data_IF_142080160730
#
_entry.id   IF_142080160730
#
_cell.length_a   1.000
_cell.length_b   1.000
_cell.length_c   1.000
_cell.angle_alpha   90.00
_cell.angle_beta   90.00
_cell.angle_gamma   90.00
#
_symmetry.space_group_name_H-M   'P 1'
#
loop_
_entity.id
_entity.type
_entity.pdbx_description
1 polymer ?
#
# COMPACT_ATOMS: atom_id res chain seq x y z
N UNK A 1 -27.71 8.66 -27.79
CA UNK A 1 -26.77 9.40 -27.60
C UNK A 1 -25.72 9.06 -26.10
N UNK A 2 -24.64 8.19 -26.64
CA UNK A 2 -23.88 8.11 -25.36
C UNK A 2 -23.92 9.41 -24.09
N UNK A 3 -23.83 8.85 -23.26
CA UNK A 3 -23.97 10.14 -22.10
C UNK A 3 -22.48 9.74 -21.69
N UNK A 4 -21.34 10.59 -22.36
CA UNK A 4 -20.42 11.04 -21.91
C UNK A 4 -20.03 11.31 -20.16
N UNK A 5 -20.04 10.55 -19.42
CA UNK A 5 -19.39 10.46 -18.03
C UNK A 5 -18.73 11.79 -18.71
N UNK A 6 -19.10 12.95 -18.12
CA UNK A 6 -18.92 14.11 -18.18
C UNK A 6 -17.54 14.36 -17.42
N UNK A 7 -16.37 14.44 -17.94
CA UNK A 7 -15.42 14.50 -17.62
C UNK A 7 -14.84 15.88 -16.43
N UNK A 8 -14.74 15.61 -14.92
CA UNK A 8 -15.40 16.58 -14.20
C UNK A 8 -13.97 17.02 -14.10
N UNK A 9 -14.46 18.40 -14.85
CA UNK A 9 -12.68 19.45 -14.77
C UNK A 9 -12.03 19.42 -13.59
N UNK A 10 -10.73 19.44 -13.89
CA UNK A 10 -9.70 19.33 -12.83
C UNK A 10 -9.69 20.34 -11.59
N UNK A 11 -10.47 21.54 -11.60
CA UNK A 11 -10.67 22.37 -10.96
C UNK A 11 -11.87 22.23 -9.93
N UNK A 12 -12.99 21.25 -9.97
CA UNK A 12 -14.07 20.60 -9.82
C UNK A 12 -13.84 19.50 -8.90
N UNK A 13 -12.89 19.52 -7.86
CA UNK A 13 -12.70 18.56 -6.75
C UNK A 13 -13.89 18.38 -5.54
N UNK A 14 -14.63 17.88 -5.57
CA UNK A 14 -15.96 18.26 -4.82
C UNK A 14 -15.46 17.23 -3.72
N UNK A 15 -15.17 18.05 -2.36
CA UNK A 15 -14.70 16.61 -1.59
C UNK A 15 -16.40 15.98 -0.87
N UNK A 16 -17.19 16.95 -0.84
CA UNK A 16 -18.60 15.92 -0.62
C UNK A 16 -19.49 15.80 -2.00
N UNK A 17 -20.13 15.07 -1.84
CA UNK A 17 -21.78 14.88 -2.99
C UNK A 17 -22.32 15.80 -3.10
N UNK A 18 -23.03 16.33 -4.17
CA UNK A 18 -23.95 17.49 -4.30
C UNK A 18 -25.61 16.90 -3.51
N UNK A 19 -25.24 15.46 -3.12
CA UNK A 19 -26.37 14.97 -2.84
C UNK A 19 -26.72 15.07 -1.26
N UNK A 20 -25.12 15.18 -0.01
CA UNK A 20 -24.93 15.16 1.21
C UNK A 20 -25.69 16.58 2.03
N UNK A 21 -26.61 16.06 2.84
CA UNK A 21 -26.91 16.84 3.97
C UNK A 21 -25.76 17.52 4.90
N UNK A 22 -26.17 18.62 5.18
CA UNK A 22 -25.53 19.61 6.11
C UNK A 22 -24.78 18.53 6.82
N UNK A 23 -25.82 17.68 7.70
CA UNK A 23 -25.22 16.83 8.70
C UNK A 23 -24.58 15.81 8.48
N UNK A 24 -24.90 15.50 7.54
CA UNK A 24 -23.67 14.22 6.76
C UNK A 24 -22.12 14.70 6.33
N UNK A 25 -22.41 16.07 5.83
CA UNK A 25 -20.88 16.80 5.65
C UNK A 25 -19.98 16.72 6.67
N UNK A 26 -20.87 17.20 8.03
CA UNK A 26 -19.87 17.39 9.29
C UNK A 26 -20.00 15.79 10.00
N UNK A 27 -20.80 14.52 9.88
CA UNK A 27 -19.75 13.31 10.09
C UNK A 27 -19.23 13.35 9.27
N UNK A 28 -18.93 13.03 7.90
CA UNK A 28 -17.68 12.97 6.70
C UNK A 28 -16.61 14.03 7.27
N UNK A 29 -16.68 15.12 7.73
CA UNK A 29 -15.16 15.80 8.33
C UNK A 29 -14.82 15.19 9.57
N UNK A 30 -15.94 14.89 10.34
CA UNK A 30 -15.51 14.25 11.74
C UNK A 30 -14.86 12.93 11.46
N UNK A 31 -15.24 12.04 10.55
CA UNK A 31 -14.62 10.95 10.21
C UNK A 31 -13.47 10.96 9.52
N UNK A 32 -13.24 11.88 8.59
CA UNK A 32 -11.84 12.34 7.78
C UNK A 32 -10.67 12.90 9.15
N UNK A 33 -11.57 13.33 9.97
CA UNK A 33 -10.27 14.22 11.07
C UNK A 33 -9.64 13.01 11.62
N UNK A 34 -10.56 11.83 11.92
CA UNK A 34 -10.16 11.01 12.73
C UNK A 34 -9.27 9.76 11.92
N UNK A 35 -10.10 9.06 10.88
CA UNK A 35 -9.32 8.28 10.53
C UNK A 35 -8.17 8.10 9.46
N UNK A 36 -8.41 10.10 8.52
CA UNK A 36 -7.50 10.10 7.66
C UNK A 36 -6.31 10.71 8.54
N UNK A 37 -6.24 11.03 9.21
CA UNK A 37 -4.82 11.59 9.92
C UNK A 37 -3.97 10.43 10.15
N UNK A 38 -4.97 9.29 11.32
CA UNK A 38 -4.49 8.34 12.06
C UNK A 38 -3.64 7.14 10.86
N UNK A 39 -4.57 7.22 9.84
CA UNK A 39 -3.71 6.05 8.96
C UNK A 39 -3.34 6.83 8.02
N UNK A 40 -2.82 7.58 7.88
CA UNK A 40 -1.29 8.45 7.25
C UNK A 40 -0.38 8.38 8.87
N UNK A 41 -0.38 9.14 9.54
CA UNK A 41 0.68 8.72 10.58
C UNK A 41 1.06 7.00 10.66
N UNK A 42 -0.11 6.46 10.83
CA UNK A 42 0.42 4.74 11.43
C UNK A 42 0.88 4.52 9.58
N UNK A 43 1.29 4.25 9.02
CA UNK A 43 1.52 4.08 7.42
C UNK A 43 2.87 4.83 7.55
N UNK A 44 2.88 6.22 8.11
CA UNK A 44 4.11 6.93 7.60
C UNK A 44 5.46 6.47 8.74
N UNK A 45 4.72 5.63 9.49
CA UNK A 45 5.74 5.45 10.70
C UNK A 45 6.36 3.84 10.20
N UNK A 46 5.54 2.61 10.02
CA UNK A 46 5.16 1.58 9.50
C UNK A 46 6.25 1.53 8.41
N UNK A 47 6.29 3.03 7.33
CA UNK A 47 7.56 2.63 6.01
C UNK A 47 8.71 3.50 6.79
N UNK A 48 8.51 3.74 7.74
CA UNK A 48 10.06 4.16 8.29
C UNK A 48 10.53 3.32 8.84
N UNK A 49 10.21 2.02 9.74
CA UNK A 49 10.53 0.75 10.50
C UNK A 49 11.31 0.12 8.98
N UNK A 50 9.97 -0.26 8.01
CA UNK A 50 10.55 -0.96 6.75
C UNK A 50 11.47 -0.31 6.26
N UNK A 51 12.37 0.60 6.24
CA UNK A 51 13.28 1.48 5.06
C UNK A 51 14.43 1.06 6.42
N UNK A 52 13.97 1.22 7.52
CA UNK A 52 15.15 1.36 8.45
C UNK A 52 16.10 0.68 8.55
N UNK A 53 16.00 -0.78 8.35
CA UNK A 53 16.41 -1.98 8.04
C UNK A 53 18.11 -1.40 7.20
N UNK A 54 17.92 -1.51 5.42
CA UNK A 54 18.29 -0.88 4.30
C UNK A 54 19.83 0.44 4.60
N UNK A 55 18.61 1.29 5.40
CA UNK A 55 19.07 2.28 6.31
C UNK A 55 20.46 1.86 6.99
N UNK A 56 19.97 1.23 8.27
CA UNK A 56 20.99 0.52 9.55
C UNK A 56 21.98 -0.13 8.61
N UNK A 57 21.59 -1.07 7.79
CA UNK A 57 22.75 -1.75 7.12
C UNK A 57 24.14 -1.11 6.40
N UNK A 58 23.72 -0.10 5.85
CA UNK A 58 24.07 0.41 5.23
C UNK A 58 25.36 1.89 6.44
N UNK A 59 24.78 1.79 7.39
CA UNK A 59 25.44 2.96 8.37
C UNK A 59 26.39 1.86 9.71
N UNK A 60 26.19 1.06 9.04
CA UNK A 60 27.54 0.20 10.71
C UNK A 60 26.31 -0.94 10.93
N UNK A 61 25.10 -1.63 10.71
CA UNK A 61 24.61 -3.11 11.26
C UNK A 61 25.49 -4.61 10.81
N UNK A 62 25.96 -4.18 9.39
CA UNK A 62 26.92 -5.01 8.37
C UNK A 62 28.50 -5.07 9.67
N UNK A 63 28.98 -3.99 9.76
CA UNK A 63 30.12 -4.42 10.28
C UNK A 63 29.85 -4.56 11.93
N UNK A 64 28.90 -4.26 12.39
CA UNK A 64 28.85 -4.35 14.16
C UNK A 64 28.32 -5.99 14.22
N UNK A 65 27.59 -6.65 13.45
CA UNK A 65 27.23 -7.96 14.17
C UNK A 65 27.59 -8.44 12.89
N UNK A 66 28.61 -8.67 12.11
CA UNK A 66 29.80 -9.11 11.13
C UNK A 66 28.51 -9.93 10.43
N UNK A 67 27.69 -9.56 9.20
CA UNK A 67 26.99 -10.08 8.80
C UNK A 67 28.12 -10.47 7.32
N UNK A 68 26.90 -11.99 7.27
CA UNK A 68 27.83 -12.35 5.81
C UNK A 68 27.00 -12.47 4.91
N UNK A 69 27.62 -12.89 3.38
CA UNK A 69 26.46 -13.55 2.37
C UNK A 69 24.89 -12.60 1.94
N UNK A 70 24.18 -13.13 2.46
CA UNK A 70 22.71 -12.45 1.78
C UNK A 70 22.17 -12.81 3.24
N UNK A 71 22.66 -11.98 4.71
CA UNK A 71 21.70 -12.07 5.31
C UNK A 71 20.91 -10.86 5.84
N UNK A 72 21.16 -9.28 4.90
CA UNK A 72 20.35 -8.88 4.58
C UNK A 72 18.95 -9.00 4.22
N UNK A 73 19.00 -9.32 3.10
CA UNK A 73 17.88 -10.45 2.25
C UNK A 73 16.81 -11.24 2.84
N UNK A 74 17.69 -12.53 3.80
CA UNK A 74 16.95 -13.08 4.67
C UNK A 74 16.25 -12.39 6.19
N UNK A 75 16.79 -11.00 6.41
CA UNK A 75 16.02 -10.73 7.20
C UNK A 75 14.97 -9.76 6.97
N UNK A 76 15.18 -9.52 5.39
CA UNK A 76 13.98 -8.63 4.74
C UNK A 76 12.56 -9.79 4.85
N UNK A 77 13.34 -11.23 4.18
CA UNK A 77 12.03 -12.21 4.53
C UNK A 77 11.26 -12.57 5.08
N UNK A 78 12.38 -12.59 6.33
CA UNK A 78 11.64 -13.00 7.74
C UNK A 78 10.45 -11.43 7.97
N UNK A 79 10.82 -10.49 8.04
CA UNK A 79 9.88 -9.63 8.10
C UNK A 79 8.41 -9.84 7.51
N UNK A 80 8.76 -9.78 5.96
CA UNK A 80 7.66 -10.48 5.04
C UNK A 80 6.66 -11.56 5.49
N UNK A 81 7.73 -12.98 5.67
CA UNK A 81 7.03 -13.99 6.36
C UNK A 81 6.23 -13.87 7.39
N UNK A 82 6.27 -13.35 8.50
CA UNK A 82 6.03 -12.71 9.48
C UNK A 82 4.40 -11.78 9.06
N UNK A 83 4.71 -10.99 8.22
CA UNK A 83 3.39 -10.01 7.76
C UNK A 83 2.77 -10.69 6.58
N UNK A 84 3.20 -11.82 6.26
CA UNK A 84 1.93 -12.52 5.52
C UNK A 84 1.35 -14.03 6.33
N UNK A 85 2.00 -14.32 7.48
CA UNK A 85 1.24 -14.99 8.53
C UNK A 85 0.19 -14.69 9.12
N UNK A 86 0.46 -13.32 9.91
CA UNK A 86 0.01 -12.70 10.75
C UNK A 86 -0.99 -11.92 9.65
N UNK A 87 -0.96 -11.66 8.40
CA UNK A 87 -2.50 -10.92 7.56
C UNK A 87 -3.72 -12.09 8.01
N UNK A 88 -3.17 -13.27 8.21
CA UNK A 88 -4.84 -14.42 7.79
C UNK A 88 -5.22 -14.79 9.18
N UNK A 89 -4.80 -14.85 10.43
CA UNK A 89 -5.46 -14.62 11.51
C UNK A 89 -6.13 -13.52 11.39
N UNK A 90 -5.87 -12.12 10.93
CA UNK A 90 -5.79 -10.70 11.86
C UNK A 90 -7.22 -10.53 10.80
N UNK A 91 -7.24 -11.21 9.55
CA UNK A 91 -8.70 -11.19 8.76
C UNK A 91 -9.57 -11.82 9.52
N UNK A 92 -9.19 -13.21 10.60
CA UNK A 92 -10.39 -13.36 10.74
C UNK A 92 -10.85 -12.37 12.38
N UNK A 93 -10.08 -11.87 12.78
CA UNK A 93 -10.40 -11.10 14.27
C UNK A 93 -10.77 -10.04 14.03
N UNK A 94 -10.47 -8.84 13.04
CA UNK A 94 -11.41 -8.42 12.54
C UNK A 94 -12.45 -8.10 11.97
N UNK A 95 -13.41 -9.48 12.09
CA UNK A 95 -14.68 -9.77 11.93
C UNK A 95 -15.52 -9.90 13.18
N UNK A 96 -14.15 -10.66 14.32
CA UNK A 96 -15.11 -10.61 15.65
C UNK A 96 -14.49 -9.94 16.77
N UNK A 97 -13.52 -9.40 16.95
CA UNK A 97 -12.67 -8.18 17.70
C UNK A 97 -13.08 -7.49 17.50
N UNK A 98 -13.23 -6.41 18.62
CA UNK A 98 -13.55 -4.56 18.18
C UNK A 98 -11.88 -4.20 18.29
N UNK A 99 -12.03 -3.25 16.31
CA UNK A 99 -10.76 -2.99 15.89
C UNK A 99 -10.18 -1.64 16.73
N UNK A 100 -11.06 -1.21 17.23
CA UNK A 100 -10.03 -0.05 18.12
C UNK A 100 -9.59 0.02 19.29
N UNK A 101 -9.49 -1.82 19.46
CA UNK A 101 -8.61 -1.89 20.84
C UNK A 101 -7.44 -2.95 20.26
N UNK A 102 -7.79 -3.63 19.01
CA UNK A 102 -7.18 -4.56 18.34
C UNK A 102 -5.83 -4.08 17.61
N UNK A 103 -5.63 -3.48 16.87
CA UNK A 103 -5.12 -2.27 16.16
C UNK A 103 -3.68 -1.55 16.51
N UNK A 104 -4.56 -0.85 17.86
CA UNK A 104 -3.34 -0.24 18.89
C UNK A 104 -2.54 -0.83 19.84
N UNK A 105 -3.22 -2.54 19.93
CA UNK A 105 -2.50 -3.28 20.63
C UNK A 105 -1.31 -3.83 19.86
N UNK A 106 -1.69 -4.20 18.89
CA UNK A 106 -0.75 -4.84 17.66
C UNK A 106 0.29 -3.76 17.10
N UNK A 107 0.16 -2.34 17.16
CA UNK A 107 0.78 -1.10 16.84
C UNK A 107 1.63 -1.17 18.36
N UNK A 108 1.41 -1.28 19.56
CA UNK A 108 2.14 -0.86 20.27
C UNK A 108 3.38 -2.70 20.87
N UNK A 109 2.68 -3.04 20.47
CA UNK A 109 3.70 -4.35 20.37
C UNK A 109 4.65 -4.51 19.12
N UNK A 110 4.20 -4.46 17.64
CA UNK A 110 5.24 -3.67 17.31
C UNK A 110 6.21 -2.53 17.42
N UNK A 111 5.74 -1.78 17.59
CA UNK A 111 6.48 -0.63 18.50
C UNK A 111 7.51 -1.32 19.49
N UNK A 112 7.35 -2.15 20.32
CA UNK A 112 8.10 -2.65 21.59
C UNK A 112 9.21 -3.35 20.74
N UNK A 113 8.39 -4.52 20.13
CA UNK A 113 9.60 -5.13 18.91
C UNK A 113 10.47 -4.51 18.22
N UNK A 114 10.58 -3.59 17.55
CA UNK A 114 10.78 -2.76 16.91
C UNK A 114 12.21 -1.97 17.75
N UNK A 115 11.55 -1.08 18.92
CA UNK A 115 12.55 -0.65 19.87
C UNK A 115 13.73 -2.17 19.88
N UNK A 116 13.26 -3.17 20.90
CA UNK A 116 14.29 -4.48 21.20
C UNK A 116 15.14 -4.99 20.80
N UNK A 117 15.21 -4.27 18.54
CA UNK A 117 15.97 -4.45 17.83
C UNK A 117 16.93 -3.55 18.13
N UNK A 118 17.40 -2.57 18.93
CA UNK A 118 18.31 -1.97 19.67
C UNK A 118 19.51 -2.47 19.84
N UNK A 119 19.00 -3.81 21.21
CA UNK A 119 19.89 -4.53 21.90
C UNK A 119 20.17 -5.33 21.08
N UNK A 120 20.09 -5.80 19.88
CA UNK A 120 20.67 -7.06 19.26
C UNK A 120 21.96 -7.10 19.62
N UNK A 121 22.29 -8.26 19.76
CA UNK A 121 24.15 -9.09 18.94
C UNK A 121 24.35 -10.08 18.42
N UNK A 122 23.12 -11.03 17.35
CA UNK A 122 23.11 -11.88 17.02
C UNK A 122 22.02 -11.54 15.55
N UNK A 123 22.33 -12.55 14.43
CA UNK A 123 22.12 -12.33 13.15
C UNK A 123 20.43 -13.26 13.88
N UNK A 124 20.18 -14.18 14.69
CA UNK A 124 18.93 -15.09 14.92
C UNK A 124 18.21 -13.89 15.56
N UNK A 125 18.80 -13.16 16.37
CA UNK A 125 18.00 -12.27 17.62
C UNK A 125 17.33 -11.48 16.53
N UNK A 126 18.42 -10.81 16.05
CA UNK A 126 17.73 -9.58 14.87
C UNK A 126 16.47 -10.27 13.97
N UNK A 127 16.97 -11.76 13.24
CA UNK A 127 15.52 -12.18 12.89
C UNK A 127 14.20 -12.85 13.10
N UNK A 128 14.57 -13.25 14.53
CA UNK A 128 13.29 -13.06 15.67
C UNK A 128 12.72 -12.12 15.88
N UNK A 129 13.30 -11.45 15.84
CA UNK A 129 12.57 -9.65 16.48
C UNK A 129 11.73 -8.95 15.05
N UNK A 130 12.70 -9.45 13.50
CA UNK A 130 12.23 -9.14 12.16
C UNK A 130 10.76 -9.87 12.05
N UNK A 131 10.59 -11.39 12.58
CA UNK A 131 9.26 -12.13 11.90
C UNK A 131 8.10 -11.49 12.78
N UNK A 132 8.29 -10.84 14.10
CA UNK A 132 7.56 -10.31 15.48
C UNK A 132 6.94 -8.75 14.93
N UNK A 133 8.27 -8.33 13.94
CA UNK A 133 7.49 -7.09 13.88
C UNK A 133 6.37 -7.57 12.72
N UNK A 134 6.86 -8.26 11.72
CA UNK A 134 6.54 -8.33 10.73
C UNK A 134 4.67 -9.11 11.14
N UNK A 135 4.52 -9.61 12.05
CA UNK A 135 3.52 -10.46 12.38
C UNK A 135 2.58 -9.57 13.21
N UNK A 136 2.90 -8.20 13.94
CA UNK A 136 2.22 -7.59 14.23
C UNK A 136 1.76 -5.85 13.65
N UNK A 137 2.52 -6.19 12.64
CA UNK A 137 2.50 -5.40 11.39
C UNK A 137 1.20 -5.88 10.04
N UNK A 138 1.38 -6.85 10.28
CA UNK A 138 0.30 -7.22 9.27
C UNK A 138 -0.90 -6.93 9.24
N UNK A 139 -1.50 -7.03 10.55
CA UNK A 139 -3.32 -6.68 10.71
C UNK A 139 -3.55 -4.90 9.88
N UNK A 140 -2.39 -4.43 9.59
CA UNK A 140 -2.87 -2.84 9.53
C UNK A 140 -3.35 -2.28 8.15
N UNK A 141 -2.83 -3.11 7.30
CA UNK A 141 -3.09 -2.40 5.88
C UNK A 141 -4.69 -3.08 5.63
N UNK A 142 -4.98 -4.28 5.67
CA UNK A 142 -6.12 -4.92 5.41
C UNK A 142 -7.11 -4.18 6.55
N UNK A 143 -6.73 -3.90 7.64
CA UNK A 143 -8.20 -3.25 8.47
C UNK A 143 -8.34 -1.75 8.33
N UNK A 144 -7.05 -0.51 7.93
CA UNK A 144 -7.69 0.79 7.20
C UNK A 144 -8.34 0.60 5.99
N UNK A 145 -8.31 -0.36 5.58
CA UNK A 145 -9.05 -0.93 4.27
C UNK A 145 -10.71 -0.89 4.52
N UNK A 146 -10.48 -2.09 5.44
CA UNK A 146 -11.60 -2.59 6.20
C UNK A 146 -12.32 -1.27 6.53
N UNK A 147 -11.57 -0.43 7.66
CA UNK A 147 -12.48 0.67 8.44
C UNK A 147 -13.28 1.72 7.56
N UNK A 148 -11.74 2.18 5.99
CA UNK A 148 -12.35 3.00 5.11
C UNK A 148 -13.54 2.12 4.09
N UNK A 149 -13.67 1.26 4.32
CA UNK A 149 -14.75 0.60 3.43
C UNK A 149 -16.29 0.05 4.17
N UNK A 150 -16.01 0.37 5.63
CA UNK A 150 -17.32 0.29 6.32
C UNK A 150 -17.81 1.82 6.69
N UNK A 151 -17.49 2.72 6.58
CA UNK A 151 -17.45 4.25 6.78
C UNK A 151 -17.76 5.12 5.69
N UNK A 152 -16.81 4.74 4.00
CA UNK A 152 -16.82 5.57 3.29
C UNK A 152 -17.73 5.22 1.90
N UNK A 153 -18.03 5.79 1.17
CA UNK A 153 -19.36 5.07 -0.32
C UNK A 153 -17.78 4.95 -1.49
N UNK A 154 -17.87 4.54 -2.31
CA UNK A 154 -16.97 3.94 -3.38
C UNK A 154 -16.16 4.97 -3.82
N UNK A 155 -17.32 6.25 -3.94
CA UNK A 155 -16.41 7.60 -4.64
C UNK A 155 -15.33 8.41 -3.62
N UNK A 156 -15.77 7.84 -2.39
CA UNK A 156 -14.96 8.68 -1.28
C UNK A 156 -13.88 8.28 -0.47
N UNK A 157 -13.78 6.69 -1.20
CA UNK A 157 -12.24 5.58 -0.70
C UNK A 157 -11.17 6.17 -1.77
N UNK A 158 -11.29 6.69 -3.32
CA UNK A 158 -10.07 6.60 -3.67
C UNK A 158 -9.55 8.42 -3.25
N UNK A 159 -10.00 8.92 -3.17
CA UNK A 159 -9.49 10.32 -2.28
C UNK A 159 -8.37 10.10 -1.03
N UNK A 160 -9.31 9.57 0.19
CA UNK A 160 -8.48 9.24 1.12
C UNK A 160 -7.47 8.32 0.76
N UNK A 161 -7.89 6.95 0.00
CA UNK A 161 -6.56 6.29 -0.02
C UNK A 161 -5.65 6.96 -0.93
N UNK A 162 -5.39 7.67 -1.60
CA UNK A 162 -4.59 8.86 -2.23
C UNK A 162 -3.38 9.19 -0.87
N UNK A 163 -4.26 10.29 0.18
CA UNK A 163 -3.47 10.66 0.93
C UNK A 163 -2.94 8.73 1.70
N UNK A 164 -3.71 8.25 2.30
CA UNK A 164 -2.96 7.02 2.86
C UNK A 164 -1.64 6.95 2.00
N UNK A 165 -1.69 6.70 0.90
CA UNK A 165 -0.22 6.36 0.06
C UNK A 165 0.53 7.44 -0.06
N UNK A 166 0.46 8.83 0.11
CA UNK A 166 1.52 9.34 0.57
C UNK A 166 2.03 9.24 1.68
N UNK A 167 1.69 8.65 2.53
CA UNK A 167 2.84 8.15 4.01
C UNK A 167 3.79 7.18 3.63
N UNK A 168 3.69 6.22 2.52
CA UNK A 168 4.65 4.67 2.11
C UNK A 168 5.85 5.82 1.50
N UNK A 169 5.94 6.68 0.73
CA UNK A 169 6.74 7.57 0.29
C UNK A 169 7.43 8.73 0.93
N UNK A 170 6.59 9.27 1.63
CA UNK A 170 7.10 10.13 2.67
C UNK A 170 7.89 9.10 3.72
N UNK A 171 7.27 8.45 3.94
CA UNK A 171 8.11 7.59 5.70
C UNK A 171 9.44 7.04 5.10
N UNK A 172 9.51 6.52 3.96
CA UNK A 172 10.65 6.20 2.99
C UNK A 172 12.41 7.05 3.21
N UNK A 173 11.57 7.96 2.74
CA UNK A 173 11.94 9.44 2.53
C UNK A 173 12.53 9.92 3.95
N UNK A 174 11.88 9.90 5.09
CA UNK A 174 12.04 10.11 6.52
C UNK A 174 12.82 9.78 7.12
N UNK A 175 12.93 8.41 6.48
CA UNK A 175 13.85 6.94 6.95
C UNK A 175 15.18 7.14 6.97
N UNK A 176 15.74 7.90 5.29
CA UNK A 176 16.80 8.04 5.18
C UNK A 176 17.47 9.50 6.19
N UNK A 177 16.46 10.44 5.92
CA UNK A 177 16.79 11.62 6.47
C UNK A 177 17.27 11.04 8.02
N UNK A 178 16.12 10.61 8.75
CA UNK A 178 16.34 9.99 10.32
C UNK A 178 17.59 9.79 10.62
N UNK A 179 18.16 8.85 9.82
CA UNK A 179 19.34 7.52 9.97
C UNK A 179 20.27 8.36 9.02
N UNK A 180 20.63 9.55 8.57
CA UNK A 180 21.42 10.46 8.52
C UNK A 180 21.93 11.14 9.19
N UNK A 181 21.05 11.86 9.97
CA UNK A 181 20.94 12.68 11.29
C UNK A 181 21.49 11.82 12.63
N UNK A 182 21.30 10.50 12.33
CA UNK A 182 21.12 10.04 13.98
C UNK A 182 23.24 9.55 13.52
N UNK A 183 23.04 9.03 12.34
CA UNK A 183 24.72 8.66 11.91
C UNK A 183 25.73 9.75 11.91
N UNK A 184 24.92 11.20 11.60
CA UNK A 184 26.17 11.98 11.91
C UNK A 184 26.19 12.56 13.17
N UNK A 185 25.21 12.44 14.10
CA UNK A 185 25.09 13.16 15.71
C UNK A 185 24.87 12.21 16.76
N UNK A 186 24.44 11.57 16.53
CA UNK A 186 24.39 10.38 17.42
C UNK A 186 25.04 9.33 17.60
N UNK A 187 26.05 9.01 16.77
CA UNK A 187 27.55 8.17 16.28
C UNK A 187 28.36 7.75 17.74
N UNK A 188 28.22 6.89 18.24
CA UNK A 188 28.93 7.07 19.38
C UNK A 188 28.30 7.23 20.80
N UNK A 189 26.97 8.22 20.76
CA UNK A 189 26.50 8.72 22.27
C UNK A 189 25.97 7.46 23.15
N UNK A 190 25.87 7.76 23.77
CA UNK A 190 25.91 6.87 25.13
C UNK A 190 26.49 5.52 24.57
N UNK A 191 27.69 5.12 23.97
CA UNK A 191 28.16 3.92 23.63
C UNK A 191 27.11 3.22 22.19
N UNK A 192 26.60 3.80 21.86
CA UNK A 192 25.61 2.72 20.65
C UNK A 192 25.98 3.46 19.54
N UNK A 193 25.94 2.65 18.51
CA UNK A 193 26.06 3.10 17.00
C UNK A 193 25.02 4.08 16.55
N UNK A 194 25.04 4.57 15.73
CA UNK A 194 23.69 5.36 14.74
C UNK A 194 23.08 4.40 14.17
N UNK A 195 23.25 3.67 14.21
CA UNK A 195 22.29 2.55 13.49
C UNK A 195 20.51 1.89 14.81
N UNK A 196 21.73 1.77 16.00
CA UNK A 196 20.78 1.41 17.01
C UNK A 196 20.27 2.91 17.58
N UNK A 197 20.38 3.83 17.33
CA UNK A 197 19.54 5.10 18.28
C UNK A 197 18.54 5.12 17.03
N UNK A 198 18.30 4.80 15.53
CA UNK A 198 17.41 4.85 14.79
C UNK A 198 16.20 3.78 15.21
N UNK A 199 16.82 2.78 15.59
CA UNK A 199 15.37 1.89 16.52
C UNK A 199 15.03 2.70 17.68
N UNK A 200 15.53 3.12 18.37
CA UNK A 200 14.87 3.72 19.12
C UNK A 200 14.30 4.54 19.29
N UNK A 201 14.45 5.94 18.38
CA UNK A 201 13.62 6.60 17.84
C UNK A 201 12.59 6.16 17.43
N UNK A 202 12.70 5.23 16.52
CA UNK A 202 11.47 4.43 15.67
C UNK A 202 10.10 3.99 16.95
N UNK A 203 10.54 3.15 17.57
CA UNK A 203 10.20 3.04 19.24
C UNK A 203 9.14 3.86 19.75
N UNK A 204 10.27 5.56 20.07
CA UNK A 204 9.53 6.26 20.88
C UNK A 204 8.64 7.14 20.05
N UNK A 205 8.26 7.31 18.25
CA UNK A 205 7.70 7.50 17.52
C UNK A 205 6.09 6.71 17.48
N UNK A 206 6.85 5.06 17.03
CA UNK A 206 5.86 4.31 17.36
C UNK A 206 4.70 3.87 18.32
N UNK A 207 4.87 3.87 19.60
CA UNK A 207 4.38 3.55 20.79
C UNK A 207 3.44 5.02 20.77
N UNK A 208 3.76 5.64 21.26
CA UNK A 208 2.83 6.53 20.84
C UNK A 208 1.50 6.86 20.22
N UNK A 209 1.95 6.85 19.15
CA UNK A 209 1.03 6.73 17.85
C UNK A 209 0.23 5.40 17.85
N UNK A 210 0.56 4.47 18.84
CA UNK A 210 -0.14 3.06 18.66
C UNK A 210 -1.10 3.75 19.54
N UNK A 211 -0.85 4.00 21.45
CA UNK A 211 -1.50 4.18 21.98
C UNK A 211 -2.64 5.83 21.54
N UNK A 212 -2.37 6.37 20.38
CA UNK A 212 -3.34 7.36 20.52
C UNK A 212 -4.41 6.21 19.61
N UNK A 213 -3.90 5.47 18.21
CA UNK A 213 -5.12 4.66 17.54
C UNK A 213 -6.09 4.47 19.13
N UNK A 214 -5.69 3.67 20.22
CA UNK A 214 -7.21 4.01 20.95
C UNK A 214 -8.36 4.54 21.50
N UNK A 215 -7.33 5.91 21.49
CA UNK A 215 -8.56 6.83 21.34
C UNK A 215 -9.13 7.45 20.08
N UNK A 216 -8.34 7.49 18.81
CA UNK A 216 -9.31 8.13 17.72
C UNK A 216 -9.48 6.73 16.87
N UNK A 217 -9.36 5.67 16.45
CA UNK A 217 -9.80 5.01 16.17
C UNK A 217 -11.18 4.65 16.24
N UNK A 218 -12.91 4.98 15.42
CA UNK A 218 -14.07 5.17 15.77
C UNK A 218 -14.24 3.58 15.48
N UNK A 219 -13.14 2.77 15.01
CA UNK A 219 -13.76 1.50 14.93
C UNK A 219 -14.82 0.90 13.51
N UNK A 220 -15.58 -0.12 13.78
CA UNK A 220 -16.60 -0.75 12.87
C UNK A 220 -18.04 0.04 13.06
N UNK A 221 -19.25 0.38 12.48
CA UNK A 221 -20.42 0.63 12.63
C UNK A 221 -20.82 -0.14 13.47
N UNK A 222 -21.11 -1.62 13.38
CA UNK A 222 -20.88 -2.67 13.93
C UNK A 222 -20.43 -3.06 15.69
N UNK A 223 -19.16 -2.49 15.55
CA UNK A 223 -18.54 -2.44 16.84
C UNK A 223 -18.06 -0.88 16.81
N UNK A 224 -19.04 0.30 17.16
CA UNK A 224 -18.29 1.77 17.48
C UNK A 224 -17.20 1.67 18.59
N UNK A 225 -16.26 2.51 18.27
CA UNK A 225 -15.94 3.00 19.37
C UNK A 225 -16.37 4.30 20.21
N UNK A 226 -17.26 4.26 21.39
CA UNK A 226 -18.17 5.15 22.14
C UNK A 226 -17.41 6.18 22.46
N UNK A 227 -16.39 6.06 22.63
CA UNK A 227 -15.76 7.61 23.14
C UNK A 227 -15.22 8.43 22.07
N UNK A 228 -15.42 8.29 20.53
CA UNK A 228 -15.55 9.00 19.33
C UNK A 228 -16.79 9.07 18.84
N UNK A 229 -17.94 8.31 18.85
CA UNK A 229 -19.09 8.67 18.15
C UNK A 229 -20.32 7.99 19.02
N UNK A 230 -21.14 9.41 18.79
CA UNK A 230 -22.78 8.74 19.43
C UNK A 230 -23.41 8.04 18.52
N UNK A 231 -24.40 8.00 19.49
CA UNK A 231 -25.42 7.07 18.27
C UNK A 231 -26.22 7.44 17.14
N UNK A 232 -26.18 8.89 17.65
CA UNK A 232 -26.89 9.62 15.91
C UNK A 232 -26.21 9.50 15.08
N UNK A 233 -24.54 9.84 15.25
CA UNK A 233 -23.67 9.41 14.18
C UNK A 233 -23.94 8.88 13.34
N UNK A 234 -24.06 7.01 14.08
CA UNK A 234 -23.86 5.94 13.72
C UNK A 234 -25.19 5.53 13.05
N UNK A 235 -26.47 6.00 13.59
CA UNK A 235 -27.50 5.85 12.59
C UNK A 235 -28.02 6.88 11.21
N UNK A 236 -26.75 7.69 11.29
CA UNK A 236 -26.88 8.61 10.26
C UNK A 236 -25.89 7.72 9.01
N UNK A 237 -24.57 7.41 9.51
CA UNK A 237 -23.47 6.84 8.90
C UNK A 237 -24.92 5.44 8.14
N UNK A 238 -25.53 4.54 8.74
CA UNK A 238 -26.01 3.59 8.88
C UNK A 238 -27.12 3.82 7.47
N UNK A 239 -27.92 4.80 7.90
CA UNK A 239 -28.56 5.56 6.53
C UNK A 239 -28.39 5.71 5.78
N UNK A 240 -26.70 6.52 5.61
CA UNK A 240 -26.27 7.33 4.38
C UNK A 240 -25.47 5.80 3.43
N UNK A 241 -25.07 4.90 4.28
CA UNK A 241 -24.61 4.08 3.19
C UNK A 241 -25.31 3.00 3.05
N UNK A 242 -27.00 3.02 3.12
CA UNK A 242 -28.21 2.54 3.41
C UNK A 242 -28.83 2.84 1.66
N UNK A 243 -28.91 3.72 1.73
CA UNK A 243 -28.94 5.15 0.83
C UNK A 243 -28.23 4.55 -0.77
N UNK A 244 -26.84 4.69 -0.50
CA UNK A 244 -26.14 4.31 -1.49
C UNK A 244 -25.52 2.75 -1.79
N UNK A 245 -26.62 1.83 -1.00
CA UNK A 245 -26.44 0.47 -2.00
C UNK A 245 -25.48 -0.45 -1.22
N UNK A 246 -24.44 0.34 -0.15
CA UNK A 246 -23.76 -0.38 0.51
C UNK A 246 -23.89 -1.22 1.22
N UNK A 247 -23.37 -2.44 1.48
CA UNK A 247 -23.99 -3.22 2.55
C UNK A 247 -23.09 -3.17 4.00
N UNK A 248 -23.79 -2.66 4.82
CA UNK A 248 -23.18 -1.80 6.58
C UNK A 248 -22.68 -3.58 7.00
N UNK A 249 -23.08 -4.54 6.38
CA UNK A 249 -23.16 -5.73 7.39
C UNK A 249 -23.06 -6.76 6.45
N UNK A 250 -21.52 -7.36 6.70
CA UNK A 250 -21.32 -8.71 6.02
C UNK A 250 -20.33 -9.66 7.09
N UNK A 251 -20.46 -10.61 7.36
CA UNK A 251 -19.75 -11.38 8.37
C UNK A 251 -18.96 -12.20 7.06
N UNK A 252 -17.73 -12.48 7.64
CA UNK A 252 -16.61 -13.49 7.01
C UNK A 252 -17.51 -14.59 7.21
N UNK A 253 -17.93 -15.29 5.36
CA UNK A 253 -18.61 -17.01 5.45
C UNK A 253 -17.86 -17.64 4.45
N UNK A 254 -17.59 -18.69 5.09
CA UNK A 254 -16.63 -19.89 3.98
C UNK A 254 -17.29 -19.87 2.85
N UNK A 255 -18.60 -19.46 2.45
CA UNK A 255 -19.99 -19.65 1.04
C UNK A 255 -19.02 -18.05 0.29
N UNK A 256 -19.09 -17.05 0.97
CA UNK A 256 -18.04 -15.87 -0.19
C UNK A 256 -16.90 -16.48 -0.50
N UNK A 257 -15.52 -17.45 -0.04
CA UNK A 257 -14.79 -17.40 0.03
C UNK A 257 -14.67 -18.39 -1.25
N UNK A 258 -16.15 -19.14 -1.56
CA UNK A 258 -15.96 -20.08 -2.90
C UNK A 258 -16.90 -19.01 -3.64
N UNK A 259 -17.31 -18.45 -3.76
CA UNK A 259 -17.63 -17.32 -4.97
C UNK A 259 -17.01 -16.27 -5.05
N UNK A 260 -15.99 -16.01 -4.51
CA UNK A 260 -14.48 -15.26 -4.93
C UNK A 260 -14.05 -16.24 -5.61
N UNK A 261 -14.18 -17.74 -5.40
CA UNK A 261 -12.79 -18.57 -5.86
C UNK A 261 -13.15 -18.88 -7.36
N UNK A 262 -14.86 -18.85 -7.48
CA UNK A 262 -15.11 -18.99 -8.66
C UNK A 262 -15.37 -17.79 -9.85
N UNK A 263 -14.81 -16.77 -9.35
CA UNK A 263 -15.09 -15.58 -10.19
C UNK A 263 -14.09 -15.11 -10.63
N UNK A 264 -13.90 -16.07 -12.17
CA UNK A 264 -12.93 -15.31 -13.40
C UNK A 264 -12.40 -14.18 -12.87
N UNK A 265 -12.88 -12.94 -12.94
CA UNK A 265 -12.35 -12.06 -12.84
C UNK A 265 -11.42 -11.17 -11.85
N UNK A 266 -11.28 -12.00 -10.30
CA UNK A 266 -10.98 -12.21 -9.53
C UNK A 266 -9.65 -12.69 -9.93
N UNK A 267 -9.14 -13.77 -10.45
CA UNK A 267 -7.86 -14.09 -10.86
C UNK A 267 -7.09 -13.52 -12.08
N UNK A 268 -8.22 -12.54 -12.98
CA UNK A 268 -7.05 -12.16 -13.55
C UNK A 268 -6.69 -10.54 -13.26
N UNK A 269 -7.38 -9.98 -12.07
CA UNK A 269 -6.91 -8.82 -11.68
C UNK A 269 -5.93 -9.50 -10.41
N UNK A 270 -5.74 -10.76 -9.78
CA UNK A 270 -4.53 -11.27 -9.18
C UNK A 270 -3.30 -11.57 -9.92
N UNK A 271 -3.37 -11.89 -10.97
CA UNK A 271 -2.28 -11.74 -11.69
C UNK A 271 -1.52 -10.35 -12.27
N UNK A 272 -2.86 -9.81 -11.67
CA UNK A 272 -2.04 -7.95 -12.24
C UNK A 272 -1.60 -7.71 -10.64
N UNK A 273 -2.09 -7.92 -9.98
CA UNK A 273 -1.35 -7.29 -8.64
C UNK A 273 -0.14 -8.38 -8.23
N UNK A 274 0.27 -9.55 -8.39
CA UNK A 274 1.14 -10.20 -8.33
C UNK A 274 2.69 -9.71 -9.20
N UNK A 275 1.92 -9.08 -10.09
CA UNK A 275 3.35 -8.75 -11.33
C UNK A 275 3.34 -7.23 -10.72
N UNK A 276 2.48 -6.66 -10.52
CA UNK A 276 2.69 -5.06 -9.62
C UNK A 276 3.73 -4.86 -8.50
N UNK A 277 3.57 -6.30 -7.61
CA UNK A 277 4.13 -6.38 -6.36
C UNK A 277 5.90 -6.80 -7.00
N UNK A 278 6.11 -7.72 -7.87
CA UNK A 278 7.39 -8.02 -7.97
C UNK A 278 7.87 -7.40 -9.33
N UNK A 279 7.14 -6.61 -10.00
CA UNK A 279 8.12 -5.16 -10.74
C UNK A 279 8.19 -4.32 -9.91
N UNK A 280 7.93 -4.06 -8.51
CA UNK A 280 8.19 -2.98 -7.58
C UNK A 280 9.20 -3.50 -6.32
N UNK A 281 9.75 -5.17 -6.73
CA UNK A 281 10.64 -5.12 -5.50
C UNK A 281 11.59 -4.52 -5.28
N UNK A 282 12.19 -4.20 -5.93
CA UNK A 282 13.56 -3.30 -6.95
C UNK A 282 13.39 -2.12 -5.67
N UNK A 283 12.38 -1.51 -5.41
CA UNK A 283 12.69 -0.35 -4.07
C UNK A 283 12.45 -0.84 -3.09
N UNK A 284 12.49 -1.65 -2.53
CA UNK A 284 12.48 -2.50 -1.15
C UNK A 284 13.62 -3.17 -0.75
N UNK A 285 14.21 -3.47 -2.30
CA UNK A 285 15.54 -4.36 -2.30
C UNK A 285 17.23 -3.34 -1.36
N UNK A 286 16.64 -2.28 -1.29
CA UNK A 286 17.92 -1.38 -0.88
C UNK A 286 19.27 -1.36 -1.78
N UNK A 287 19.39 -1.90 -3.16
CA UNK A 287 19.95 -1.34 -4.25
C UNK A 287 20.35 -0.54 -4.21
N UNK A 288 19.87 0.93 -4.38
CA UNK A 288 20.46 1.92 -4.41
C UNK A 288 21.27 2.41 -3.22
N UNK A 289 21.25 1.89 -1.84
CA UNK A 289 21.81 2.40 -1.06
C UNK A 289 22.94 1.62 -0.60
N UNK A 290 23.40 0.48 -1.18
CA UNK A 290 24.23 -0.86 -1.64
C UNK A 290 25.17 -0.05 -2.61
N UNK A 291 24.47 0.43 -3.88
CA UNK A 291 25.42 0.76 -4.95
C UNK A 291 25.87 2.22 -4.21
N UNK A 292 25.22 3.20 -3.73
CA UNK A 292 26.01 4.73 -2.92
C UNK A 292 26.72 4.25 -1.98
N UNK A 293 26.90 3.03 -1.45
CA UNK A 293 27.81 2.83 -0.57
C UNK A 293 29.20 2.46 -1.08
N UNK A 294 29.13 1.46 -2.31
CA UNK A 294 30.25 0.93 -3.11
C UNK A 294 30.86 1.84 -3.64
N UNK A 295 29.87 2.86 -3.91
CA UNK A 295 31.56 3.80 -4.72
C UNK A 295 32.62 4.71 -3.49
N UNK A 296 32.10 4.49 -2.43
CA UNK A 296 33.50 4.41 -1.18
C UNK A 296 33.66 6.11 -1.26
N UNK A 297 33.24 6.67 -1.71
CA UNK A 297 33.33 8.51 -1.49
C UNK A 297 32.74 9.17 -0.91
N UNK A 298 31.73 8.38 -0.05
CA UNK A 298 30.53 9.11 0.69
C UNK A 298 30.55 8.48 2.35
N UNK A 299 30.61 9.73 3.46
CA UNK A 299 30.42 9.65 4.85
C UNK A 299 29.16 8.43 4.31
N UNK A 300 28.45 7.76 5.85
CA UNK A 300 27.37 7.09 6.11
C UNK A 300 26.23 7.87 6.04
N UNK A 301 26.24 8.98 6.52
CA UNK A 301 25.39 9.96 7.05
C UNK A 301 25.02 10.42 5.17
N UNK A 302 25.92 10.78 4.53
CA UNK A 302 25.33 11.64 3.22
C UNK A 302 25.37 10.19 2.27
N UNK A 303 25.63 9.09 2.60
CA UNK A 303 25.13 8.12 2.17
C UNK A 303 23.86 7.96 2.06
N UNK A 304 23.28 8.00 3.49
CA UNK A 304 21.45 7.83 3.32
C UNK A 304 20.58 9.40 2.75
N UNK A 305 21.41 10.34 3.25
CA UNK A 305 20.74 11.82 2.74
C UNK A 305 20.58 11.56 0.94
N UNK A 306 21.40 10.74 0.21
CA UNK A 306 21.28 10.70 -0.94
C UNK A 306 20.56 9.83 -1.18
N UNK A 307 20.40 8.59 -0.67
CA UNK A 307 19.21 7.85 -0.43
C UNK A 307 18.00 8.15 -0.48
N UNK A 308 17.87 9.54 -0.06
CA UNK A 308 16.06 9.55 0.29
C UNK A 308 15.81 10.50 -0.74
N UNK A 309 16.98 10.88 -1.94
CA UNK A 309 16.40 11.47 -3.09
C UNK A 309 15.13 10.56 -4.07
N UNK A 310 15.49 9.17 -3.91
CA UNK A 310 14.75 8.63 -4.92
C UNK A 310 12.99 8.35 -4.22
N UNK A 311 13.02 7.99 -3.20
CA UNK A 311 11.22 8.50 -2.62
C UNK A 311 10.79 9.80 -2.65
N UNK A 312 11.74 10.90 -2.27
CA UNK A 312 11.20 12.05 -2.75
C UNK A 312 10.64 12.45 -4.22
N UNK A 313 11.34 12.01 -5.28
CA UNK A 313 10.88 11.93 -6.57
C UNK A 313 9.74 10.88 -6.99
N UNK A 314 9.85 10.08 -6.03
CA UNK A 314 8.48 8.51 -5.92
C UNK A 314 7.21 9.72 -5.81
N UNK A 315 7.11 10.87 -4.65
CA UNK A 315 6.21 11.77 -4.25
C UNK A 315 5.86 12.22 -5.40
N UNK A 316 6.46 12.94 -6.22
CA UNK A 316 6.27 13.24 -7.35
C UNK A 316 5.58 12.28 -8.53
N UNK A 317 6.39 11.42 -9.00
CA UNK A 317 5.77 10.38 -9.46
C UNK A 317 4.55 9.88 -9.30
N UNK A 318 4.45 9.61 -8.04
CA UNK A 318 2.78 9.05 -7.54
C UNK A 318 1.59 10.37 -7.64
N UNK A 319 1.58 11.12 -7.52
CA UNK A 319 1.14 12.67 -7.72
C UNK A 319 0.55 13.16 -9.12
N UNK A 320 1.69 12.52 -10.33
CA UNK A 320 1.70 12.83 -11.76
C UNK A 320 0.87 12.16 -12.60
N UNK A 321 1.28 10.50 -11.84
CA UNK A 321 0.76 9.05 -12.21
C UNK A 321 -1.02 9.02 -11.99
N UNK A 322 -1.02 9.47 -10.44
CA UNK A 322 -2.58 9.97 -10.07
C UNK A 322 -3.66 10.67 -10.44
N UNK A 323 -2.91 11.78 -10.50
CA UNK A 323 -3.58 12.89 -11.97
C UNK A 323 -3.81 12.28 -13.29
N UNK A 324 -2.81 11.84 -14.26
CA UNK A 324 -3.03 11.68 -14.92
C UNK A 324 -3.81 10.41 -15.33
N UNK A 325 -4.02 9.52 -14.09
CA UNK A 325 -5.31 8.48 -14.47
C UNK A 325 -6.17 9.16 -14.42
N UNK A 326 -6.67 9.75 -13.35
CA UNK A 326 -8.54 10.07 -13.09
C UNK A 326 -8.65 10.84 -14.05
N UNK A 327 -7.65 11.97 -14.53
CA UNK A 327 -8.14 13.44 -15.78
C UNK A 327 -7.82 12.67 -17.03
N UNK A 328 -7.08 12.53 -17.24
CA UNK A 328 -6.38 12.47 -18.64
C UNK A 328 -6.62 10.63 -19.40
N UNK A 329 -5.82 9.71 -18.64
CA UNK A 329 -5.63 8.71 -19.18
C UNK A 329 -6.46 7.64 -18.57
N UNK A 330 -7.23 7.42 -17.65
CA UNK A 330 -8.06 6.14 -17.22
C UNK A 330 -6.90 4.83 -16.41
N UNK A 331 -6.92 4.25 -15.64
CA UNK A 331 -6.14 3.29 -15.07
C UNK A 331 -4.90 2.59 -15.52
N UNK A 332 -5.63 1.96 -16.58
CA UNK A 332 -4.68 0.72 -17.01
C UNK A 332 -4.03 1.37 -17.98
N UNK A 333 -4.15 2.74 -18.39
CA UNK A 333 -2.89 3.52 -19.71
C UNK A 333 -1.97 4.34 -18.50
N UNK A 334 -2.46 4.66 -17.43
CA UNK A 334 -2.12 5.42 -16.28
C UNK A 334 -0.93 3.55 -15.75
N UNK A 335 -1.05 2.80 -15.35
CA UNK A 335 -0.37 1.62 -14.87
C UNK A 335 0.72 1.60 -16.14
N UNK A 336 0.12 1.40 -17.20
CA UNK A 336 1.26 1.16 -18.71
C UNK A 336 2.15 2.48 -18.59
N UNK A 337 1.88 3.73 -18.46
CA UNK A 337 3.05 4.79 -18.97
C UNK A 337 3.71 4.84 -17.67
N UNK A 338 3.71 4.55 -16.68
CA UNK A 338 4.29 4.42 -15.03
C UNK A 338 5.34 3.36 -15.23
N UNK A 339 4.75 2.05 -15.49
CA UNK A 339 6.35 1.30 -16.34
C UNK A 339 6.67 1.12 -17.61
N UNK A 340 6.70 2.28 -18.31
CA UNK A 340 7.51 2.32 -19.25
C UNK A 340 8.32 3.05 -19.05
N UNK A 341 8.15 4.20 -17.98
CA UNK A 341 8.93 4.91 -17.14
C UNK A 341 10.22 4.36 -16.22
N UNK A 342 9.70 3.51 -15.36
CA UNK A 342 10.09 2.72 -14.63
C UNK A 342 10.97 1.36 -15.60
N UNK A 343 10.76 0.79 -16.67
CA UNK A 343 11.50 -0.19 -17.68
C UNK A 343 12.23 0.79 -18.59
N UNK A 344 12.67 1.80 -18.08
CA UNK A 344 14.07 3.19 -19.21
C UNK A 344 15.02 2.96 -17.97
N UNK A 345 14.50 3.07 -16.45
CA UNK A 345 15.42 3.12 -15.63
C UNK A 345 15.75 1.91 -15.39
N UNK A 346 15.01 0.58 -15.41
CA UNK A 346 15.45 -0.75 -15.15
C UNK A 346 16.35 -1.26 -16.06
N UNK A 347 16.17 -1.46 -17.88
CA UNK A 347 16.95 -1.53 -18.87
C UNK A 347 18.77 -0.69 -18.25
N UNK A 348 18.59 0.57 -17.86
CA UNK A 348 20.13 1.63 -17.65
C UNK A 348 20.88 0.51 -16.50
N UNK A 349 20.13 -0.29 -15.69
CA UNK A 349 20.55 -0.32 -14.31
C UNK A 349 21.11 -2.56 -15.03
N UNK A 350 20.01 -3.29 -15.71
CA UNK A 350 20.39 -4.16 -16.40
C UNK A 350 21.90 -4.06 -17.48
N UNK A 351 21.83 -3.04 -17.91
CA UNK A 351 23.29 -2.68 -18.77
C UNK A 351 24.45 -2.68 -18.18
N UNK A 352 23.94 -1.60 -16.59
CA UNK A 352 25.00 -1.51 -15.88
C UNK A 352 26.34 -1.05 -16.48
N UNK A 353 26.86 -1.07 -17.60
CA UNK A 353 28.52 -0.36 -17.93
C UNK A 353 27.54 1.50 -18.91
N UNK A 354 27.79 1.69 -17.79
CA UNK A 354 26.60 3.60 -18.07
C UNK A 354 27.60 4.33 -17.31
N UNK A 355 27.37 5.84 -17.96
CA UNK A 355 27.95 6.67 -17.27
C UNK A 355 27.56 6.83 -15.77
N UNK A 356 27.68 7.36 -14.83
CA UNK A 356 27.91 7.94 -13.31
C UNK A 356 25.78 8.31 -13.32
N UNK A 357 25.69 9.35 -14.25
CA UNK A 357 25.05 10.34 -14.34
C UNK A 357 23.54 9.22 -14.03
N UNK A 358 23.87 8.12 -15.58
CA UNK A 358 23.16 7.52 -16.09
C UNK A 358 21.82 6.47 -14.66
N UNK A 359 23.26 5.85 -13.93
CA UNK A 359 22.64 5.21 -13.07
C UNK A 359 21.98 6.06 -12.08
N UNK A 360 22.29 7.16 -11.32
CA UNK A 360 20.89 8.22 -10.66
C UNK A 360 20.13 8.33 -11.39
N UNK A 361 19.65 8.10 -12.65
CA UNK A 361 18.60 8.52 -12.98
C UNK A 361 18.02 6.92 -13.14
N UNK A 362 18.60 5.88 -13.63
CA UNK A 362 18.31 4.48 -13.55
C UNK A 362 17.26 4.25 -12.12
N UNK A 363 17.96 4.53 -10.93
CA UNK A 363 17.98 4.29 -9.91
C UNK A 363 16.64 5.26 -9.23
N UNK A 364 16.60 6.46 -9.24
CA UNK A 364 15.11 7.40 -9.14
C UNK A 364 14.30 7.02 -10.11
N UNK A 365 14.03 6.69 -11.27
CA UNK A 365 13.09 6.40 -12.19
C UNK A 365 12.72 5.29 -11.59
N UNK A 366 13.04 4.45 -10.92
CA UNK A 366 12.11 3.45 -10.59
C UNK A 366 11.28 3.41 -9.41
N UNK A 367 11.45 4.58 -8.69
CA UNK A 367 10.35 4.76 -7.61
C UNK A 367 9.21 4.97 -8.48
N UNK A 368 8.80 5.04 -9.76
CA UNK A 368 7.50 5.67 -10.46
C UNK A 368 7.04 3.87 -10.54
N UNK A 369 7.52 2.64 -10.08
CA UNK A 369 6.63 1.92 -9.81
C UNK A 369 5.70 1.65 -8.38
N UNK A 370 6.47 2.58 -7.72
CA UNK A 370 5.43 2.62 -6.19
C UNK A 370 4.02 3.68 -6.44
N UNK A 371 4.28 4.73 -7.54
CA UNK A 371 3.29 5.29 -7.94
C UNK A 371 1.97 5.00 -8.63
N UNK A 372 1.95 3.68 -8.77
CA UNK A 372 1.17 3.14 -9.28
C UNK A 372 -0.03 2.30 -8.35
N UNK A 373 0.33 2.20 -7.04
CA UNK A 373 -0.15 1.35 -6.40
C UNK A 373 -1.34 1.81 -5.76
N UNK A 374 -1.76 3.08 -5.60
CA UNK A 374 -3.19 4.04 -5.76
C UNK A 374 -4.44 3.72 -6.52
N UNK A 375 -3.46 3.67 -7.96
CA UNK A 375 -4.22 3.88 -9.35
C UNK A 375 -4.86 1.57 -9.80
N UNK A 376 -4.06 1.32 -9.10
CA UNK A 376 -3.96 -0.20 -9.09
C UNK A 376 -5.38 -0.71 -8.22
N UNK A 377 -5.29 -0.11 -6.70
CA UNK A 377 -6.27 -0.67 -6.13
C UNK A 377 -7.58 0.83 -6.39
N UNK A 378 -7.25 1.32 -6.94
CA UNK A 378 -8.37 2.34 -7.25
C UNK A 378 -9.20 1.61 -8.42
N UNK A 379 -8.36 0.96 -9.04
CA UNK A 379 -9.07 0.23 -10.11
C UNK A 379 -9.62 -1.07 -10.24
N UNK A 380 -8.89 -1.78 -9.44
CA UNK A 380 -9.21 -3.09 -8.68
C UNK A 380 -10.82 -2.92 -7.50
N UNK A 381 -11.22 -1.85 -7.03
CA UNK A 381 -12.44 -1.31 -6.51
C UNK A 381 -13.10 -1.08 -6.90
N UNK A 382 -13.07 -0.24 -8.49
CA UNK A 382 -14.14 0.10 -9.66
C UNK A 382 -14.67 -1.34 -10.68
N UNK A 383 -14.20 -2.29 -10.14
CA UNK A 383 -14.38 -3.17 -11.29
C UNK A 383 -14.88 -4.48 -10.29
N UNK A 384 -14.86 -4.26 -8.70
CA UNK A 384 -15.73 -5.26 -7.61
C UNK A 384 -16.59 -3.99 -7.03
N UNK A 385 -17.48 -3.15 -7.76
CA UNK A 385 -18.39 -2.39 -7.31
C UNK A 385 -19.28 -3.00 -7.14
N UNK A 386 -19.96 -4.07 -7.64
CA UNK A 386 -20.84 -4.95 -7.87
C UNK A 386 -21.39 -5.71 -6.43
N UNK A 387 -20.60 -5.74 -5.36
CA UNK A 387 -20.64 -6.22 -4.53
C UNK A 387 -19.16 -6.06 -3.16
N UNK A 388 -20.00 -5.15 -2.25
CA UNK A 388 -19.01 -4.57 -1.26
C UNK A 388 -18.39 -5.65 -0.58
N UNK A 389 -19.01 -6.96 0.17
CA UNK A 389 -18.24 -8.01 0.43
C UNK A 389 -17.11 -8.84 -0.43
N UNK A 390 -17.57 -8.99 -1.59
CA UNK A 390 -16.69 -9.72 -2.38
C UNK A 390 -15.31 -8.83 -2.49
N UNK A 391 -15.76 -7.17 -3.00
CA UNK A 391 -14.84 -6.31 -2.93
C UNK A 391 -13.77 -6.28 -1.88
N UNK A 392 -14.10 -6.19 -0.87
CA UNK A 392 -13.19 -6.41 0.48
C UNK A 392 -12.50 -7.06 0.74
N UNK A 393 -12.95 -8.54 0.54
CA UNK A 393 -12.11 -9.62 0.40
C UNK A 393 -11.05 -10.03 -0.49
N UNK A 394 -11.84 -9.59 -1.94
CA UNK A 394 -10.70 -9.80 -2.87
C UNK A 394 -9.52 -9.06 -2.98
N UNK A 395 -9.10 -7.66 -2.32
CA UNK A 395 -8.81 -6.48 -1.67
C UNK A 395 -7.72 -7.47 -0.82
N UNK A 396 -8.21 -7.70 0.28
CA UNK A 396 -7.21 -8.20 1.26
C UNK A 396 -6.64 -9.88 0.48
N UNK A 397 -7.49 -10.76 -0.01
CA UNK A 397 -7.04 -12.01 -0.85
C UNK A 397 -5.59 -11.71 -2.20
N UNK A 398 -6.15 -10.98 -2.85
CA UNK A 398 -5.22 -10.00 -3.64
C UNK A 398 -3.50 -9.63 -2.93
N UNK A 399 -4.04 -8.89 -2.18
CA UNK A 399 -2.86 -8.38 -1.30
C UNK A 399 -1.86 -9.31 -0.80
N UNK A 400 -2.64 -10.42 0.20
CA UNK A 400 -2.01 -12.06 0.82
C UNK A 400 -1.26 -12.27 -0.32
N UNK A 401 -1.87 -12.96 -1.21
CA UNK A 401 -1.08 -13.29 -2.24
C UNK A 401 0.38 -13.22 -2.70
N UNK A 402 -0.12 -11.48 -3.25
CA UNK A 402 0.83 -11.22 -3.98
C UNK A 402 2.02 -10.85 -3.01
N UNK A 403 1.89 -10.44 -1.89
CA UNK A 403 3.00 -10.43 -0.82
C UNK A 403 3.59 -11.34 -0.19
N UNK A 404 3.25 -12.75 -0.60
CA UNK A 404 3.61 -14.19 -0.05
C UNK A 404 4.62 -14.10 -1.61
N UNK A 405 4.04 -13.50 -2.51
CA UNK A 405 4.89 -13.58 -3.78
C UNK A 405 6.67 -13.01 -3.39
N UNK A 406 6.61 -11.80 -2.32
CA UNK A 406 8.07 -11.32 -2.54
C UNK A 406 8.59 -11.79 -1.41
N UNK A 407 7.78 -12.54 -0.30
CA UNK A 407 8.78 -13.43 0.41
C UNK A 407 10.30 -14.14 -0.34
N UNK A 408 10.01 -14.77 -1.14
CA UNK A 408 11.13 -15.70 -1.57
C UNK A 408 12.03 -15.36 -3.18
N UNK A 409 10.65 -14.31 -3.89
CA UNK A 409 11.44 -13.44 -5.17
C UNK A 409 12.67 -12.83 -4.45
N UNK A 410 12.54 -12.31 -3.64
CA UNK A 410 14.47 -11.33 -3.41
C UNK A 410 15.57 -12.45 -2.68
N UNK A 411 15.31 -13.41 -2.30
CA UNK A 411 16.21 -14.65 -1.80
C UNK A 411 17.04 -15.29 -3.29
N UNK A 412 16.14 -15.22 -4.44
CA UNK A 412 16.72 -15.92 -5.72
C UNK A 412 17.22 -14.37 -6.41
N UNK A 413 16.31 -13.19 -6.50
CA UNK A 413 16.81 -12.33 -7.87
C UNK A 413 17.45 -11.16 -7.21
N UNK A 414 17.85 -10.76 -5.72
CA UNK A 414 17.84 -9.67 -5.04
C UNK A 414 19.20 -10.30 -4.11
N UNK A 415 20.03 -10.61 -4.38
CA UNK A 415 20.79 -11.58 -3.58
C UNK A 415 22.08 -10.51 -3.38
N UNK A 416 22.26 -10.24 -1.65
CA UNK A 416 22.71 -9.16 -1.58
C UNK A 416 24.48 -9.46 -1.78
N UNK A 417 25.04 -10.54 -1.94
CA UNK A 417 26.53 -10.85 -2.61
C UNK A 417 26.49 -10.95 -4.03
N UNK A 418 25.35 -10.63 -4.61
CA UNK A 418 25.61 -9.82 -6.20
C UNK A 418 25.19 -8.36 -5.99
N UNK A 419 25.42 -7.42 -5.02
CA UNK A 419 25.59 -6.55 -5.09
C UNK A 419 26.28 -5.47 -5.60
N UNK A 420 26.70 -4.10 -5.78
CA UNK A 420 25.46 -3.58 -6.07
C UNK A 420 25.10 -3.93 -7.67
N UNK A 421 24.99 -4.90 -8.67
CA UNK A 421 24.59 -4.46 -9.88
C UNK A 421 23.42 -5.58 -9.82
N UNK A 422 23.30 -6.70 -9.49
CA UNK A 422 21.99 -7.74 -9.29
C UNK A 422 21.30 -7.67 -10.50
N UNK A 423 22.25 -8.67 -11.17
CA UNK A 423 21.44 -8.23 -12.67
C UNK A 423 20.62 -9.04 -12.72
N UNK A 424 20.81 -10.49 -12.54
CA UNK A 424 18.86 -10.97 -11.82
C UNK A 424 18.15 -10.64 -11.82
N UNK A 425 18.46 -9.63 -10.40
CA UNK A 425 17.08 -9.09 -9.82
C UNK A 425 16.52 -7.81 -10.77
N UNK A 426 17.40 -6.84 -11.22
CA UNK A 426 16.53 -5.86 -12.30
C UNK A 426 16.01 -6.72 -13.16
N UNK A 427 16.62 -7.62 -14.29
CA UNK A 427 16.10 -8.25 -15.32
C UNK A 427 15.08 -8.92 -15.09
N UNK A 428 14.69 -9.71 -13.89
CA UNK A 428 13.38 -10.19 -13.69
C UNK A 428 12.02 -8.99 -12.96
N UNK A 429 12.55 -8.08 -12.54
CA UNK A 429 11.99 -7.01 -12.33
C UNK A 429 11.73 -6.40 -13.99
N UNK A 430 12.03 -6.22 -14.85
CA UNK A 430 11.94 -5.82 -15.88
C UNK A 430 11.13 -6.61 -17.27
N UNK A 431 11.08 -7.61 -16.74
CA UNK A 431 10.37 -8.82 -17.31
C UNK A 431 8.74 -8.86 -16.75
N UNK A 432 9.05 -8.68 -15.03
CA UNK A 432 7.27 -8.38 -14.33
C UNK A 432 6.79 -7.43 -15.31
N UNK A 433 7.46 -6.20 -14.94
CA UNK A 433 7.66 -5.01 -15.37
C UNK A 433 6.47 -5.25 -17.17
N UNK A 434 7.36 -5.64 -18.10
CA UNK A 434 6.55 -5.85 -19.27
C UNK A 434 5.37 -6.68 -19.28
N UNK A 435 5.28 -7.73 -18.40
CA UNK A 435 4.48 -8.74 -18.47
C UNK A 435 2.84 -7.78 -17.73
N UNK A 436 3.31 -7.22 -16.68
CA UNK A 436 1.89 -6.00 -15.99
C UNK A 436 2.02 -4.97 -17.47
N UNK A 437 2.31 -4.78 -18.31
CA UNK A 437 1.98 -3.67 -18.83
C UNK A 437 1.05 -4.99 -20.05
N UNK A 438 1.28 -5.61 -20.34
CA UNK A 438 0.51 -6.55 -21.13
C UNK A 438 -0.86 -7.24 -20.70
N UNK A 439 -0.41 -7.33 -19.42
CA UNK A 439 -1.57 -7.95 -18.38
C UNK A 439 -2.67 -6.81 -18.01
N UNK A 440 -2.01 -5.46 -18.00
CA UNK A 440 -2.73 -4.60 -17.85
C UNK A 440 -3.79 -3.71 -19.39
N UNK A 441 -3.15 -4.28 -20.28
CA UNK A 441 -3.84 -4.00 -21.51
C UNK A 441 -4.47 -5.14 -21.76
N UNK A 442 -4.36 -6.48 -21.93
CA UNK A 442 -5.27 -7.71 -21.92
C UNK A 442 -6.72 -7.33 -21.14
N UNK A 443 -6.35 -7.10 -19.89
CA UNK A 443 -7.50 -6.50 -18.94
C UNK A 443 -8.59 -5.52 -19.35
N UNK A 444 -8.16 -4.69 -19.73
CA UNK A 444 -8.55 -2.85 -20.36
C UNK A 444 -9.47 -3.76 -22.02
N UNK A 445 -9.07 -4.45 -22.70
CA UNK A 445 -9.77 -5.25 -23.71
C UNK A 445 -11.04 -5.74 -22.91
N UNK A 446 -10.71 -6.97 -22.25
CA UNK A 446 -11.74 -7.57 -21.89
C UNK A 446 -12.51 -7.05 -21.06
N UNK A 447 -12.22 -6.74 -20.16
CA UNK A 447 -13.12 -5.56 -19.46
C UNK A 447 -14.04 -4.59 -20.20
N UNK A 448 -13.61 -4.48 -21.31
CA UNK A 448 -14.18 -3.47 -22.19
C UNK A 448 -14.90 -4.38 -22.87
N UNK A 449 -15.21 -5.15 -23.20
CA UNK A 449 -15.66 -5.92 -23.89
C UNK A 449 -16.77 -6.65 -22.91
N UNK A 450 -16.49 -7.24 -21.81
CA UNK A 450 -17.80 -7.24 -20.60
C UNK A 450 -18.91 -6.10 -19.81
N UNK A 451 -18.13 -5.31 -20.26
CA UNK A 451 -19.69 -4.05 -19.98
C UNK A 451 -20.45 -4.09 -21.02
N UNK A 452 -21.54 -4.55 -20.13
CA UNK A 452 -22.61 -4.55 -20.81
C UNK A 452 -23.31 -3.52 -21.56
N UNK A 453 -23.99 -2.82 -22.44
CA UNK A 453 -24.71 -1.97 -22.65
C UNK A 453 -25.67 -1.71 -21.55
N UNK A 454 -25.64 -0.44 -20.49
CA UNK A 454 -26.42 -0.45 -19.51
C UNK A 454 -27.98 -0.05 -20.15
N UNK A 455 -28.70 -0.83 -19.15
CA UNK A 455 -30.54 -0.23 -19.47
C UNK A 455 -30.22 1.01 -19.30
N UNK A 456 -30.59 1.51 -20.50
CA UNK A 456 -31.43 3.41 -20.74
C UNK A 456 -31.64 3.69 -19.75
N UNK A 457 -31.52 4.23 -18.55
CA UNK A 457 -32.71 4.72 -17.51
C UNK A 457 -33.35 5.57 -18.46
N UNK A 458 -34.48 4.54 -17.84
CA UNK A 458 -36.17 5.18 -18.42
C UNK A 458 -36.92 6.43 -17.14
N UNK A 459 -35.75 7.71 -17.62
CA UNK A 459 -36.42 8.73 -17.27
C UNK A 459 -36.50 10.05 -18.00
N UNK A 460 -36.89 9.52 -19.54
CA UNK A 460 -36.72 10.37 -20.39
C UNK A 460 -38.31 10.11 -21.29
N UNK A 461 -38.94 8.69 -20.80
CA UNK A 461 -40.31 8.08 -21.15
C UNK A 461 -42.04 8.92 -20.09
N UNK A 462 -41.57 9.99 -19.97
CA UNK A 462 -43.13 10.25 -19.66
C UNK A 462 -43.89 11.01 -21.10
N UNK A 463 -44.30 9.94 -21.33
CA UNK A 463 -44.56 10.33 -22.75
C UNK A 463 -45.18 9.09 -23.67
N UNK A 464 -47.04 8.88 -23.27
CA UNK A 464 -47.29 7.59 -24.07
C UNK A 464 -47.34 6.05 -23.97
N UNK A 465 -48.17 5.30 -23.09
CA UNK A 465 -49.10 4.50 -23.23
C UNK A 465 -48.41 2.90 -24.26
N UNK A 466 -48.41 2.17 -23.33
CA UNK A 466 -48.89 0.46 -23.83
C UNK A 466 -47.83 -0.43 -23.21
N UNK A 467 -48.48 -1.19 -22.17
CA UNK A 467 -47.46 -2.27 -21.40
C UNK A 467 -47.56 -3.05 -22.23
N UNK A 468 -46.77 -4.37 -22.77
CA UNK A 468 -46.70 -5.70 -22.65
C UNK A 468 -45.76 -6.25 -22.08
N UNK A 469 -45.17 -7.36 -21.86
CA UNK A 469 -44.24 -7.91 -20.70
C UNK A 469 -43.58 -8.73 -21.66
N UNK A 470 -42.07 -8.50 -21.03
CA UNK A 470 -40.61 -9.02 -21.24
C UNK A 470 -41.01 -10.61 -20.82
N UNK A 471 -40.50 -11.33 -21.85
CA UNK A 471 -40.37 -12.76 -21.36
C UNK A 471 -38.72 -13.16 -20.88
N UNK A 472 -39.00 -13.98 -20.09
CA UNK A 472 -37.87 -14.68 -19.13
C UNK A 472 -36.98 -15.56 -19.57
N UNK A 473 -36.00 -15.15 -20.51
CA UNK A 473 -34.87 -16.42 -20.69
C UNK A 473 -33.71 -16.91 -19.76
N UNK A 474 -33.58 -17.74 -19.30
CA UNK A 474 -32.36 -17.89 -18.31
C UNK A 474 -31.37 -17.98 -19.10
N UNK A 475 -30.28 -17.93 -18.24
CA UNK A 475 -28.58 -18.06 -18.74
C UNK A 475 -28.38 -19.63 -18.36
N UNK A 476 -27.48 -19.89 -19.56
CA UNK A 476 -26.36 -21.37 -19.47
C UNK A 476 -25.05 -20.74 -19.58
#
# INVERSE_FOLDING_TARGET
>A
MATVRQRKHWWKIQWFADRDTPEERKLILKLDLLIVPYAFLAYWIKYIDQANINNAYVSGLKEDLNFQGNELVRLQTMYTLGAVLGQIPCLFLFTRLPMHWTIPLMDVFWGVFTLLQFRVHSFAELAAYRFLVGWFEAGFFPAVHWVLGSWYRGDEIGRRGGFFYVGLTLGTLTAGLIQAGASSNLDGVQGHAGWRWMYIICGIITIPVGVLGYFVIPGTPEMPNRLVLKQEDLDLAERRLKRAGHATKGKFTWGTLGQVARTRKVWLLLVLDVLFWNASINTSSGGFLLWLKSLGRHKTSKVNELGAIAPALGIFYTLFICFASDLVLGPAWAIITAHIWNSIGLIILVVWNVPEPAKWFGFVTTYSAVAMSSVLYGWVNSELAFSPAIRAFTLVLLNTISQSTTAWTPLLVFKTVEGPRFTKGYSFVLGSAIALMATAYALKIIFARQAYPKPVDEEESSGSGTQTPAEYIPVR
#
